data_IF_825875564831
#
_entry.id   IF_825875564831
#
_cell.length_a   1.000
_cell.length_b   1.000
_cell.length_c   1.000
_cell.angle_alpha   90.00
_cell.angle_beta   90.00
_cell.angle_gamma   90.00
#
_symmetry.space_group_name_H-M   'P 1'
#
loop_
_entity.id
_entity.type
_entity.pdbx_description
1 polymer ?
#
# COMPACT_ATOMS: atom_id res chain seq x y z
N UNK A 1 -92.50 6.25 -28.91
CA UNK A 1 -93.31 6.87 -27.17
C UNK A 1 -91.99 5.96 -25.74
N UNK A 2 -91.03 6.39 -26.12
CA UNK A 2 -90.91 8.41 -25.59
C UNK A 2 -89.46 8.69 -26.22
N UNK A 3 -89.67 9.73 -26.98
CA UNK A 3 -88.38 10.57 -26.99
C UNK A 3 -86.54 10.36 -27.86
N UNK A 4 -86.80 10.67 -29.17
CA UNK A 4 -85.85 10.84 -29.90
C UNK A 4 -84.92 11.96 -29.42
N UNK A 5 -83.74 12.22 -29.64
CA UNK A 5 -82.92 13.14 -30.48
C UNK A 5 -82.61 14.58 -30.03
N UNK A 6 -81.53 15.15 -29.77
CA UNK A 6 -81.14 16.28 -30.31
C UNK A 6 -79.36 15.92 -29.53
N UNK A 7 -78.20 15.38 -29.76
CA UNK A 7 -77.21 15.51 -31.23
C UNK A 7 -76.61 17.04 -30.88
N UNK A 8 -75.72 17.10 -30.21
CA UNK A 8 -74.44 18.08 -30.61
C UNK A 8 -75.10 19.44 -29.94
N UNK A 9 -74.13 20.62 -29.49
CA UNK A 9 -72.70 21.31 -29.90
C UNK A 9 -72.60 22.04 -29.00
N UNK A 10 -70.89 22.12 -28.51
CA UNK A 10 -70.31 23.36 -27.94
C UNK A 10 -69.89 23.15 -26.53
N UNK A 11 -68.82 23.57 -25.39
CA UNK A 11 -67.50 23.81 -25.66
C UNK A 11 -67.45 23.59 -24.17
N UNK A 12 -66.36 22.69 -23.45
CA UNK A 12 -64.83 22.91 -23.74
C UNK A 12 -64.25 22.23 -22.39
N UNK A 13 -63.15 21.50 -22.32
CA UNK A 13 -61.79 21.13 -21.96
C UNK A 13 -62.05 20.08 -21.20
N UNK A 14 -61.30 19.39 -21.15
CA UNK A 14 -59.73 18.95 -21.08
C UNK A 14 -59.10 17.75 -21.60
N UNK A 15 -58.77 17.56 -22.94
CA UNK A 15 -57.53 16.28 -22.80
C UNK A 15 -57.63 15.15 -22.62
N UNK A 16 -58.02 14.40 -22.84
CA UNK A 16 -57.17 13.32 -23.10
C UNK A 16 -55.46 13.37 -23.08
N UNK A 17 -54.63 12.55 -22.10
CA UNK A 17 -52.95 11.95 -22.39
C UNK A 17 -53.20 10.71 -21.85
N UNK A 18 -52.83 10.15 -23.29
CA UNK A 18 -52.13 8.64 -23.53
C UNK A 18 -51.60 8.53 -22.37
N UNK A 19 -51.28 7.54 -21.14
CA UNK A 19 -49.76 7.16 -20.69
C UNK A 19 -49.39 6.56 -21.56
N UNK A 20 -48.16 7.51 -22.49
CA UNK A 20 -47.23 7.19 -23.61
C UNK A 20 -46.30 6.44 -22.30
N UNK A 21 -45.61 4.84 -22.38
CA UNK A 21 -44.57 4.30 -22.15
C UNK A 21 -43.27 5.45 -21.89
N UNK A 22 -43.03 6.02 -20.89
CA UNK A 22 -41.62 6.77 -21.04
C UNK A 22 -41.06 5.50 -20.61
N UNK A 23 -40.10 5.03 -21.72
CA UNK A 23 -39.20 4.62 -20.88
C UNK A 23 -38.00 5.19 -20.28
N UNK A 24 -37.67 5.36 -19.10
CA UNK A 24 -36.29 5.74 -18.59
C UNK A 24 -35.36 5.26 -18.88
N UNK A 25 -35.11 5.83 -19.95
CA UNK A 25 -33.47 5.82 -20.29
C UNK A 25 -32.54 5.90 -18.95
N UNK A 26 -32.73 5.32 -18.44
CA UNK A 26 -31.63 5.19 -17.21
C UNK A 26 -30.31 4.86 -18.08
N UNK A 27 -29.61 5.64 -18.84
CA UNK A 27 -28.18 5.67 -19.22
C UNK A 27 -27.17 5.99 -18.09
N UNK A 28 -27.06 4.53 -17.22
CA UNK A 28 -26.28 4.57 -16.78
C UNK A 28 -24.91 4.62 -17.20
N UNK A 29 -24.61 5.71 -17.44
CA UNK A 29 -22.87 6.01 -18.02
C UNK A 29 -22.12 5.55 -17.00
N UNK A 30 -21.60 4.02 -17.60
CA UNK A 30 -20.66 3.30 -17.29
C UNK A 30 -19.30 4.33 -16.23
N UNK A 31 -19.70 4.62 -15.22
CA UNK A 31 -18.25 5.38 -14.68
C UNK A 31 -17.79 4.00 -14.55
N UNK A 32 -16.50 3.91 -15.40
CA UNK A 32 -15.19 2.90 -14.87
C UNK A 32 -14.72 3.33 -13.67
N UNK A 33 -15.35 2.27 -12.76
CA UNK A 33 -14.80 2.42 -11.20
C UNK A 33 -13.00 3.15 -11.52
N UNK A 34 -13.31 4.78 -10.32
CA UNK A 34 -11.45 5.19 -10.97
C UNK A 34 -10.28 4.24 -10.61
N UNK A 35 -9.54 4.05 -11.61
CA UNK A 35 -8.18 3.65 -11.13
C UNK A 35 -7.63 3.65 -9.63
N UNK A 36 -7.39 2.75 -9.27
CA UNK A 36 -7.12 2.50 -7.11
C UNK A 36 -5.42 2.25 -7.59
N UNK A 37 -4.78 2.99 -6.89
CA UNK A 37 -3.39 2.71 -6.80
C UNK A 37 -2.43 2.90 -5.20
N UNK A 38 -1.84 2.37 -5.00
CA UNK A 38 -1.31 2.45 -3.35
C UNK A 38 0.24 2.55 -3.66
N UNK A 39 0.82 3.66 -2.58
CA UNK A 39 2.15 3.99 -2.74
C UNK A 39 2.03 4.45 -1.39
N UNK A 40 3.49 3.47 -0.79
CA UNK A 40 4.17 3.31 0.12
C UNK A 40 5.72 3.77 0.33
N UNK A 41 5.89 4.77 1.53
CA UNK A 41 7.29 6.25 1.18
C UNK A 41 8.24 5.19 1.85
N UNK A 42 9.40 5.67 2.17
CA UNK A 42 10.44 4.76 2.43
C UNK A 42 10.54 5.58 3.92
N UNK A 43 10.95 4.54 4.61
CA UNK A 43 11.00 4.67 6.44
C UNK A 43 11.67 3.19 6.95
N UNK A 44 12.48 2.79 6.51
CA UNK A 44 13.54 1.96 7.31
C UNK A 44 12.97 1.03 7.81
N UNK A 45 13.46 0.83 8.84
CA UNK A 45 12.84 0.00 10.17
C UNK A 45 11.41 0.65 10.48
N UNK A 46 11.07 1.52 10.14
CA UNK A 46 9.22 1.66 10.73
C UNK A 46 8.63 0.94 9.07
N UNK A 47 9.66 0.29 8.52
CA UNK A 47 8.67 -0.65 7.39
C UNK A 47 7.76 -1.72 8.28
N UNK A 48 8.12 -1.77 9.47
CA UNK A 48 6.74 -2.74 10.41
C UNK A 48 5.71 -2.28 10.40
N UNK A 49 5.26 -0.78 10.37
CA UNK A 49 4.39 -0.23 10.61
C UNK A 49 3.51 -0.43 9.38
N UNK A 50 4.06 -0.29 8.02
CA UNK A 50 3.51 -0.55 6.37
C UNK A 50 3.24 -1.94 6.70
N UNK A 51 3.60 -2.80 7.38
CA UNK A 51 3.51 -4.58 7.45
C UNK A 51 2.55 -4.49 8.05
N UNK A 52 2.43 -3.66 8.50
CA UNK A 52 0.69 -4.05 9.85
C UNK A 52 -0.44 -3.20 8.88
N UNK A 53 -0.34 -2.30 7.92
CA UNK A 53 -0.92 -1.91 6.93
C UNK A 53 -1.68 -2.89 5.85
N UNK A 54 -0.31 -3.79 5.44
CA UNK A 54 -0.32 -4.70 4.48
C UNK A 54 -1.63 -5.77 5.21
N UNK A 55 -0.31 -6.29 6.12
CA UNK A 55 -1.95 -7.12 6.73
C UNK A 55 -3.10 -6.66 7.20
N UNK A 56 -3.15 -5.89 7.62
CA UNK A 56 -4.96 -5.21 7.56
C UNK A 56 -5.43 -5.02 6.08
N UNK A 57 -4.85 -4.53 5.14
CA UNK A 57 -5.54 -4.47 3.60
C UNK A 57 -5.86 -5.99 3.26
N UNK A 58 -4.66 -6.76 3.33
CA UNK A 58 -4.80 -7.98 2.66
C UNK A 58 -5.88 -9.02 3.97
N UNK A 59 -6.80 -8.48 5.09
CA UNK A 59 -7.37 -9.47 5.80
C UNK A 59 -8.95 -8.63 5.90
N UNK A 60 -8.73 -7.46 5.64
CA UNK A 60 -9.97 -6.47 5.75
C UNK A 60 -10.33 -5.44 4.58
N UNK A 61 -9.54 -5.22 4.02
CA UNK A 61 -9.83 -4.34 2.76
C UNK A 61 -9.15 -5.64 1.16
N UNK A 62 -9.66 -6.72 1.12
CA UNK A 62 -9.73 -7.56 -0.50
C UNK A 62 -10.27 -7.56 -1.49
N UNK A 63 -11.46 -6.36 -1.23
CA UNK A 63 -12.29 -6.08 -2.26
C UNK A 63 -11.40 -4.43 -2.48
N UNK A 64 -10.78 -3.95 -2.09
CA UNK A 64 -10.29 -2.71 -2.35
C UNK A 64 -8.86 -3.08 -2.86
N UNK A 65 -8.20 -3.73 -2.63
CA UNK A 65 -6.91 -4.55 -3.21
C UNK A 65 -6.74 -5.41 -4.20
N UNK A 66 -8.05 -5.90 -4.69
CA UNK A 66 -9.13 -6.21 -6.01
C UNK A 66 -8.62 -5.14 -6.84
N UNK A 67 -9.04 -4.03 -6.61
CA UNK A 67 -8.87 -2.92 -7.42
C UNK A 67 -8.07 -2.26 -7.78
N UNK A 68 -6.93 -2.39 -7.12
CA UNK A 68 -5.61 -1.95 -6.85
C UNK A 68 -4.95 -2.05 -8.34
N UNK A 69 -4.60 -1.42 -8.85
CA UNK A 69 -3.97 -1.63 -10.16
C UNK A 69 -1.85 -1.97 -10.02
N UNK A 70 -2.03 -0.18 -9.54
CA UNK A 70 -0.94 -0.21 -9.28
C UNK A 70 -0.01 0.08 -8.18
N UNK A 71 1.16 -0.56 -7.52
CA UNK A 71 1.81 -0.48 -5.93
C UNK A 71 2.94 0.08 -6.17
N UNK A 72 3.23 1.51 -5.81
CA UNK A 72 4.50 2.61 -5.52
C UNK A 72 4.84 2.28 -4.49
N UNK A 73 6.58 2.31 -4.68
CA UNK A 73 6.89 2.82 -3.35
C UNK A 73 8.42 2.68 -3.14
N UNK A 74 8.76 3.30 -2.28
CA UNK A 74 10.40 3.93 -1.89
C UNK A 74 11.25 2.75 -0.65
N UNK A 75 12.19 2.81 -1.10
CA UNK A 75 13.13 1.92 0.22
C UNK A 75 11.88 0.48 0.82
N UNK A 76 11.96 0.75 1.66
CA UNK A 76 10.62 -0.24 2.88
C UNK A 76 9.93 -0.13 2.30
N UNK A 77 9.05 0.67 1.65
CA UNK A 77 7.42 0.92 0.74
C UNK A 77 7.88 0.07 -0.70
N UNK A 78 9.15 0.23 -0.86
CA UNK A 78 9.15 -0.60 -2.34
C UNK A 78 8.98 -2.11 -1.96
N UNK A 79 9.77 -2.76 -0.75
CA UNK A 79 9.57 -4.44 -0.46
C UNK A 79 7.94 -4.12 0.15
N UNK A 80 7.08 -3.25 0.65
CA UNK A 80 6.29 -3.63 1.00
C UNK A 80 5.19 -3.85 -0.51
N UNK A 81 5.68 -2.80 -1.10
CA UNK A 81 4.74 -3.30 -2.63
C UNK A 81 4.96 -4.41 -3.23
N UNK A 82 6.01 -4.83 -3.29
CA UNK A 82 6.67 -6.47 -3.57
C UNK A 82 5.80 -7.18 -2.65
N UNK A 83 5.79 -7.05 -1.73
CA UNK A 83 5.02 -8.39 -0.94
C UNK A 83 3.40 -7.99 -1.76
N UNK A 84 2.97 -6.81 -1.31
CA UNK A 84 1.62 -6.50 -1.86
C UNK A 84 1.11 -6.76 -3.31
N UNK A 85 2.27 -7.29 -4.20
CA UNK A 85 2.05 -7.42 -5.39
C UNK A 85 2.46 -8.79 -5.95
N UNK A 86 3.39 -9.70 -5.42
CA UNK A 86 3.43 -10.75 -5.58
C UNK A 86 2.72 -11.83 -4.69
N UNK A 87 3.09 -11.82 -3.20
CA UNK A 87 3.09 -13.33 -2.53
C UNK A 87 2.33 -12.01 -0.99
N UNK A 88 1.11 -12.29 -0.46
CA UNK A 88 1.07 -11.58 0.43
C UNK A 88 0.72 -12.51 1.98
N UNK A 89 1.28 -13.98 1.65
CA UNK A 89 1.74 -14.75 2.47
C UNK A 89 3.56 -14.25 3.25
N UNK A 90 4.07 -13.25 2.85
CA UNK A 90 5.31 -13.39 3.12
C UNK A 90 5.51 -12.07 4.47
N UNK A 91 4.20 -11.76 4.79
CA UNK A 91 3.85 -11.16 5.48
C UNK A 91 4.31 -11.48 6.87
N UNK A 92 4.17 -12.31 6.87
CA UNK A 92 4.54 -12.73 8.40
C UNK A 92 6.35 -13.17 8.50
N UNK A 93 6.53 -13.22 7.20
CA UNK A 93 8.20 -13.88 7.12
C UNK A 93 8.76 -12.36 7.39
N UNK A 94 8.35 -11.58 6.75
CA UNK A 94 9.32 -10.03 6.75
C UNK A 94 8.56 -9.51 7.83
N UNK A 95 7.66 -9.63 8.89
CA UNK A 95 7.82 -9.13 10.45
C UNK A 95 8.52 -9.71 11.15
N UNK A 96 8.77 -11.18 11.12
CA UNK A 96 9.78 -11.99 11.53
C UNK A 96 11.32 -11.58 11.18
N UNK A 97 11.60 -11.27 10.10
CA UNK A 97 12.68 -10.22 9.42
C UNK A 97 13.49 -9.38 10.11
N UNK A 98 12.11 -8.39 10.27
CA UNK A 98 12.06 -7.27 10.63
C UNK A 98 12.84 -7.25 12.43
N UNK A 99 12.56 -7.96 13.11
CA UNK A 99 12.85 -8.03 14.13
C UNK A 99 13.93 -8.73 14.03
N UNK A 100 14.59 -10.08 13.78
CA UNK A 100 15.65 -10.45 13.61
C UNK A 100 16.34 -9.74 13.31
N UNK A 101 16.34 -8.85 12.22
CA UNK A 101 16.88 -7.61 12.10
C UNK A 101 17.59 -6.99 12.85
N UNK A 102 16.55 -6.02 13.86
CA UNK A 102 16.53 -5.73 14.92
C UNK A 102 17.74 -5.97 15.72
N UNK A 103 17.30 -7.01 16.62
CA UNK A 103 17.65 -8.09 17.53
C UNK A 103 19.30 -8.10 17.00
N UNK A 104 19.74 -8.33 16.12
CA UNK A 104 21.39 -8.82 15.05
C UNK A 104 21.86 -7.16 15.15
N UNK A 105 21.22 -6.14 14.89
CA UNK A 105 21.50 -4.67 15.38
C UNK A 105 21.95 -4.58 16.69
N UNK A 106 21.21 -4.57 17.44
CA UNK A 106 21.42 -4.05 18.87
C UNK A 106 22.41 -5.24 19.47
N UNK A 107 22.78 -6.25 18.77
CA UNK A 107 23.85 -7.27 19.14
C UNK A 107 24.83 -6.46 18.68
N UNK A 108 25.15 -6.04 17.84
CA UNK A 108 26.51 -5.18 17.82
C UNK A 108 27.47 -4.04 17.86
N UNK A 109 28.21 -3.92 18.57
CA UNK A 109 28.67 -2.52 18.97
C UNK A 109 28.66 -1.01 18.75
N UNK A 110 28.18 -0.88 17.37
CA UNK A 110 28.17 0.30 16.75
C UNK A 110 26.62 0.58 16.16
N UNK A 111 25.79 -0.61 16.43
CA UNK A 111 24.56 -1.04 15.62
C UNK A 111 25.12 -1.33 14.10
N UNK A 112 24.02 -0.04 13.64
CA UNK A 112 23.60 -0.41 12.28
C UNK A 112 25.19 0.33 11.96
N UNK A 113 26.13 1.44 12.30
CA UNK A 113 27.54 1.95 12.25
C UNK A 113 28.62 0.63 12.08
N UNK A 114 28.55 -0.32 12.70
CA UNK A 114 29.17 -1.25 13.17
C UNK A 114 30.23 -1.63 11.92
N UNK A 115 31.12 -1.69 11.72
CA UNK A 115 32.34 -1.66 10.46
C UNK A 115 32.30 -3.32 9.93
N UNK A 116 31.68 -3.31 8.77
CA UNK A 116 31.61 -4.68 8.29
C UNK A 116 30.14 -5.15 8.16
N UNK A 117 29.19 -4.72 9.18
CA UNK A 117 28.05 -5.41 9.03
C UNK A 117 27.30 -4.59 7.77
N UNK A 118 26.18 -5.62 6.91
CA UNK A 118 25.96 -5.09 6.21
C UNK A 118 24.28 -5.58 6.04
N UNK A 119 23.36 -4.70 6.45
CA UNK A 119 21.91 -4.93 6.23
C UNK A 119 21.74 -5.41 5.14
N UNK A 120 22.19 -4.61 3.93
CA UNK A 120 21.77 -5.14 2.04
C UNK A 120 21.96 -6.59 2.60
N UNK A 121 23.13 -7.30 2.79
CA UNK A 121 23.02 -8.66 2.92
C UNK A 121 22.50 -9.54 3.19
N UNK A 122 22.37 -9.34 4.62
CA UNK A 122 20.94 -9.69 5.36
C UNK A 122 19.50 -10.00 4.41
N UNK A 123 19.58 -8.69 3.92
CA UNK A 123 18.48 -7.71 2.84
C UNK A 123 18.15 -8.97 1.54
N UNK A 124 19.30 -8.94 1.13
CA UNK A 124 19.18 -9.84 -0.52
C UNK A 124 19.46 -11.44 -0.24
N UNK A 125 20.00 -11.52 0.81
CA UNK A 125 19.75 -13.31 1.31
C UNK A 125 17.78 -13.68 1.23
N UNK A 126 17.47 -12.66 2.53
CA UNK A 126 16.08 -12.58 2.61
C UNK A 126 14.94 -12.71 1.63
N UNK A 127 15.55 -11.69 0.37
CA UNK A 127 14.97 -11.59 -1.12
C UNK A 127 15.06 -13.02 -1.65
N UNK A 128 15.92 -13.52 -1.97
CA UNK A 128 16.31 -14.69 -2.61
C UNK A 128 15.88 -15.65 -2.16
N UNK A 129 15.97 -16.26 -0.86
CA UNK A 129 15.17 -17.27 -0.10
C UNK A 129 13.88 -17.28 -0.64
N UNK A 130 13.43 -15.77 -0.18
CA UNK A 130 11.82 -15.76 -0.19
C UNK A 130 11.07 -15.42 -1.65
N UNK A 131 11.75 -14.55 -2.11
CA UNK A 131 10.80 -14.59 -3.42
C UNK A 131 10.85 -15.83 -4.47
N UNK A 132 9.38 -15.86 -4.94
CA UNK A 132 9.27 -16.91 -6.20
C UNK A 132 10.25 -17.22 -7.39
N UNK A 133 10.49 -18.14 -8.04
CA UNK A 133 10.82 -18.10 -9.27
C UNK A 133 10.29 -16.95 -10.30
N UNK A 134 9.66 -16.77 -10.51
CA UNK A 134 8.64 -15.87 -11.52
C UNK A 134 8.33 -14.55 -10.28
N UNK A 135 8.88 -14.27 -9.26
CA UNK A 135 8.18 -13.02 -8.27
C UNK A 135 8.64 -11.64 -9.96
N UNK A 136 9.40 -11.78 -10.63
CA UNK A 136 9.74 -10.59 -11.76
C UNK A 136 8.26 -10.17 -13.14
N UNK A 137 7.99 -11.47 -12.99
CA UNK A 137 6.81 -11.56 -13.73
C UNK A 137 5.58 -10.91 -13.01
N UNK A 138 5.27 -11.41 -11.97
CA UNK A 138 4.36 -10.65 -11.09
C UNK A 138 4.10 -9.91 -10.52
N UNK A 139 5.62 -8.88 -10.68
CA UNK A 139 6.00 -7.43 -9.84
C UNK A 139 5.89 -6.78 -11.46
N UNK A 140 5.78 -7.10 -12.65
CA UNK A 140 6.59 -6.08 -13.59
C UNK A 140 5.11 -5.71 -14.29
N UNK A 141 4.90 -4.38 -14.25
CA UNK A 141 3.22 -3.56 -14.78
C UNK A 141 2.67 -3.29 -13.35
N UNK A 142 3.07 -3.96 -12.36
CA UNK A 142 2.38 -3.80 -11.43
C UNK A 142 2.71 -3.07 -9.92
N UNK A 143 4.08 -3.25 -9.87
CA UNK A 143 5.12 -2.54 -8.76
C UNK A 143 6.12 -1.60 -9.24
N UNK A 144 6.35 0.12 -8.67
CA UNK A 144 6.68 0.57 -9.28
C UNK A 144 7.56 0.89 -8.55
N UNK A 145 8.87 0.86 -8.58
CA UNK A 145 9.79 1.22 -7.55
C UNK A 145 10.95 2.24 -7.62
N UNK A 146 10.92 3.13 -6.73
CA UNK A 146 11.24 4.56 -6.77
C UNK A 146 12.70 4.25 -6.37
N UNK A 147 14.01 4.85 -7.40
CA UNK A 147 15.33 4.72 -7.14
C UNK A 147 15.67 6.36 -7.23
N UNK A 148 17.10 6.41 -6.94
CA UNK A 148 17.68 7.82 -6.98
C UNK A 148 18.58 7.12 -8.07
N UNK A 149 18.50 7.91 -9.61
CA UNK A 149 19.82 7.96 -10.26
C UNK A 149 21.07 8.79 -9.98
N UNK A 150 22.72 8.11 -9.91
CA UNK A 150 23.44 8.75 -8.99
C UNK A 150 23.75 10.13 -9.89
N UNK A 151 24.05 9.70 -11.28
CA UNK A 151 24.56 10.39 -12.34
C UNK A 151 23.57 11.39 -12.28
N UNK A 152 23.03 11.55 -12.81
CA UNK A 152 21.70 12.37 -13.22
C UNK A 152 20.95 13.16 -12.17
N UNK A 153 21.49 12.49 -10.36
CA UNK A 153 20.40 12.82 -9.70
C UNK A 153 19.30 13.04 -9.32
N UNK A 154 18.50 12.60 -10.55
CA UNK A 154 17.12 12.57 -10.71
C UNK A 154 16.21 11.00 -10.41
N UNK A 155 15.02 11.43 -10.01
CA UNK A 155 14.01 10.20 -9.48
C UNK A 155 13.97 9.30 -10.80
N UNK A 156 14.25 8.18 -10.97
CA UNK A 156 14.00 7.02 -12.03
C UNK A 156 12.57 6.26 -11.25
N UNK A 157 11.73 5.61 -11.94
CA UNK A 157 10.65 4.92 -11.64
C UNK A 157 10.74 3.37 -12.05
N UNK A 158 10.79 2.27 -11.26
CA UNK A 158 11.61 1.00 -12.25
C UNK A 158 10.00 0.08 -12.05
N UNK A 159 9.71 -0.56 -13.17
CA UNK A 159 8.06 -1.26 -12.83
C UNK A 159 8.08 -2.31 -14.03
N UNK A 160 9.26 -2.46 -14.80
CA UNK A 160 9.56 -3.84 -15.33
C UNK A 160 10.82 -4.56 -15.25
N UNK A 161 10.57 -5.51 -14.99
CA UNK A 161 11.45 -6.79 -14.22
C UNK A 161 11.76 -8.05 -15.16
N UNK A 162 13.15 -7.78 -16.20
CA UNK A 162 13.58 -8.90 -16.89
C UNK A 162 13.79 -10.17 -16.63
N UNK A 163 14.39 -9.99 -15.25
CA UNK A 163 14.05 -11.63 -14.25
C UNK A 163 14.29 -11.35 -12.50
N UNK A 164 14.33 -12.28 -12.05
CA UNK A 164 13.71 -12.58 -10.48
C UNK A 164 15.42 -11.69 -9.74
N UNK A 165 16.53 -11.50 -10.50
CA UNK A 165 17.58 -10.89 -9.83
C UNK A 165 17.57 -9.16 -10.07
N UNK A 166 16.91 -9.21 -11.50
CA UNK A 166 16.61 -7.67 -11.11
C UNK A 166 15.82 -7.31 -10.57
N UNK A 167 14.52 -7.81 -10.27
CA UNK A 167 13.66 -7.19 -9.16
C UNK A 167 14.35 -7.27 -7.37
N UNK A 168 15.08 -8.41 -7.66
CA UNK A 168 15.88 -8.54 -6.41
C UNK A 168 17.14 -6.72 -6.11
N UNK A 169 17.70 -6.90 -7.26
CA UNK A 169 18.81 -5.44 -7.50
C UNK A 169 17.71 -4.32 -7.64
N UNK A 170 16.92 -4.07 -7.92
CA UNK A 170 16.03 -2.62 -8.17
C UNK A 170 15.34 -2.70 -6.69
N UNK A 171 14.76 -3.75 -5.67
CA UNK A 171 14.68 -3.40 -4.27
C UNK A 171 15.28 -2.90 -3.66
N UNK A 172 16.99 -3.78 -3.47
CA UNK A 172 18.29 -3.82 -3.13
C UNK A 172 18.33 -1.75 -3.60
N UNK A 173 18.49 -1.51 -4.40
CA UNK A 173 18.64 -0.30 -5.03
C UNK A 173 17.92 0.65 -4.19
N UNK A 174 16.51 0.95 -4.35
CA UNK A 174 15.85 1.56 -2.97
C UNK A 174 15.94 1.63 -2.50
N UNK A 175 16.13 0.79 -1.53
CA UNK A 175 16.86 0.82 -0.02
C UNK A 175 18.21 0.64 0.20
N UNK A 176 18.93 1.46 -0.42
CA UNK A 176 20.58 1.52 -0.70
C UNK A 176 20.72 2.72 -0.27
N UNK A 177 21.36 3.06 0.99
CA UNK A 177 21.78 4.10 1.41
C UNK A 177 23.38 4.21 2.10
N UNK A 178 23.69 4.53 1.47
CA UNK A 178 25.54 5.16 1.53
C UNK A 178 25.87 4.57 2.98
N UNK A 179 25.41 5.03 4.20
CA UNK A 179 25.73 5.03 5.28
C UNK A 179 25.79 3.91 5.88
N UNK A 180 24.77 3.02 5.44
CA UNK A 180 24.14 1.28 6.26
C UNK A 180 24.71 0.14 5.10
N UNK A 181 25.35 0.89 4.02
CA UNK A 181 24.59 -0.44 2.84
C UNK A 181 26.41 -0.98 2.37
N UNK A 182 27.31 -0.08 2.68
CA UNK A 182 28.43 0.06 1.76
C UNK A 182 28.90 0.99 0.80
N UNK A 183 30.01 0.81 0.38
CA UNK A 183 30.20 1.27 -0.69
C UNK A 183 30.50 1.65 -2.10
N UNK A 184 29.26 0.30 -2.14
CA UNK A 184 29.34 -0.64 -3.79
C UNK A 184 28.23 0.38 -4.29
N UNK A 185 27.43 1.06 -5.46
CA UNK A 185 26.30 0.71 -5.36
C UNK A 185 25.31 -0.08 -6.42
N UNK A 186 24.15 -0.42 -6.13
CA UNK A 186 23.87 -0.95 -6.84
C UNK A 186 23.80 -0.79 -8.55
N UNK A 187 23.78 -1.97 -9.19
CA UNK A 187 24.21 -1.42 -10.90
C UNK A 187 22.93 -2.14 -11.62
N UNK A 188 21.85 -1.16 -12.48
CA UNK A 188 20.31 -2.00 -13.03
C UNK A 188 20.93 -1.56 -14.32
N UNK A 189 21.00 -2.24 -14.94
CA UNK A 189 20.97 -1.90 -16.85
C UNK A 189 22.32 -0.66 -16.87
N UNK A 190 23.10 -0.94 -16.28
CA UNK A 190 24.16 0.49 -16.93
C UNK A 190 24.52 1.34 -15.94
N UNK A 191 22.89 1.45 -15.26
CA UNK A 191 23.16 2.97 -14.23
C UNK A 191 23.48 2.72 -13.18
N UNK A 192 24.20 3.17 -11.81
CA UNK A 192 23.90 3.33 -10.66
C UNK A 192 22.85 4.35 -9.61
N UNK A 193 22.65 3.49 -8.92
CA UNK A 193 21.64 3.66 -8.05
C UNK A 193 21.56 4.45 -6.70
N UNK A 194 20.91 5.08 -6.08
CA UNK A 194 20.86 5.03 -4.99
C UNK A 194 19.18 4.85 -3.87
N UNK A 195 18.58 4.83 -3.18
CA UNK A 195 17.70 5.10 -2.53
C UNK A 195 16.53 5.86 -3.06
N UNK A 196 15.51 5.54 -3.25
CA UNK A 196 14.46 6.39 -3.71
C UNK A 196 13.68 7.64 -2.71
N UNK A 197 14.47 7.82 -1.75
CA UNK A 197 13.56 8.71 -0.93
C UNK A 197 14.55 9.85 -0.67
N UNK A 198 15.79 9.81 -1.70
CA UNK A 198 16.77 10.95 -1.75
C UNK A 198 16.00 11.83 -2.89
N UNK A 199 15.38 11.36 -3.57
CA UNK A 199 14.57 12.07 -4.54
C UNK A 199 13.18 12.13 -4.62
N UNK A 200 12.75 10.97 -4.56
CA UNK A 200 10.85 10.55 -4.64
C UNK A 200 10.05 9.69 -3.39
N UNK A 201 10.43 10.12 -1.86
CA UNK A 201 10.18 9.26 -0.95
C UNK A 201 8.69 9.10 -0.92
N UNK A 202 7.43 9.39 -1.27
CA UNK A 202 6.44 8.96 -1.49
C UNK A 202 5.99 9.21 -2.76
N UNK A 203 6.22 8.23 -3.71
CA UNK A 203 5.68 8.23 -5.29
C UNK A 203 4.31 8.23 -5.70
N UNK A 204 3.78 9.13 -6.93
CA UNK A 204 2.50 8.80 -7.07
C UNK A 204 1.93 8.75 -8.20
N UNK A 205 1.14 8.58 -8.92
CA UNK A 205 0.10 8.43 -10.24
C UNK A 205 -0.66 9.54 -10.40
N UNK A 206 -0.09 9.97 -11.74
CA UNK A 206 -1.12 11.16 -12.38
C UNK A 206 -2.79 10.64 -12.18
N UNK A 207 -2.95 9.08 -13.22
CA UNK A 207 -3.65 8.78 -13.56
C UNK A 207 -4.61 8.18 -12.35
N UNK A 208 -5.98 8.26 -11.78
CA UNK A 208 -6.43 7.60 -10.68
C UNK A 208 -6.41 8.22 -9.76
N UNK A 209 -7.00 7.50 -8.41
CA UNK A 209 -7.00 7.73 -6.62
C UNK A 209 -5.69 6.64 -6.32
N UNK A 210 -4.67 7.69 -6.12
CA UNK A 210 -2.88 6.93 -5.09
C UNK A 210 -4.06 6.91 -3.67
N UNK A 211 -3.79 6.24 -2.97
CA UNK A 211 -3.70 5.97 -1.43
C UNK A 211 -2.49 5.48 -1.17
N UNK A 212 -2.14 7.16 -0.11
CA UNK A 212 -0.44 7.35 0.15
C UNK A 212 -0.61 6.41 1.71
N UNK A 213 0.32 5.63 2.12
CA UNK A 213 0.94 4.96 3.17
C UNK A 213 2.00 5.65 3.71
N UNK A 214 1.90 6.00 5.10
CA UNK A 214 3.30 6.69 5.87
C UNK A 214 3.14 6.19 7.21
N UNK A 215 4.53 5.63 7.94
CA UNK A 215 4.26 5.78 9.23
C UNK A 215 4.39 7.06 9.87
N UNK A 216 4.63 8.23 9.06
CA UNK A 216 4.75 9.32 9.69
C UNK A 216 3.29 10.47 9.54
N UNK A 217 3.28 11.11 10.55
CA UNK A 217 1.97 11.64 11.17
C UNK A 217 2.08 13.12 9.47
N UNK A 218 0.90 13.09 8.84
CA UNK A 218 1.12 13.79 7.66
C UNK A 218 -0.17 13.84 7.12
N UNK A 219 0.02 14.31 5.82
CA UNK A 219 -1.82 14.39 4.79
C UNK A 219 -2.05 12.71 4.15
N UNK A 220 -1.22 11.69 4.58
CA UNK A 220 -1.59 10.56 3.69
C UNK A 220 -2.80 9.77 4.37
N UNK A 221 -3.23 8.94 3.59
CA UNK A 221 -4.61 8.57 3.43
C UNK A 221 -4.33 7.34 5.08
N UNK A 222 -3.58 6.94 5.25
CA UNK A 222 -3.34 5.86 6.14
C UNK A 222 -2.16 6.25 6.68
N UNK A 223 -2.05 6.98 7.74
CA UNK A 223 -0.53 7.74 8.75
C UNK A 223 -1.24 7.31 10.28
N UNK A 224 -0.25 7.57 11.34
CA UNK A 224 -0.36 8.20 12.82
C UNK A 224 -1.77 9.15 12.92
N UNK A 225 -2.42 9.47 13.26
CA UNK A 225 -3.26 10.63 13.30
C UNK A 225 -2.40 10.83 15.05
N UNK A 226 -1.65 11.57 15.06
CA UNK A 226 -1.28 12.74 15.98
C UNK A 226 -1.99 14.16 15.94
N UNK A 227 -2.42 14.51 17.35
CA UNK A 227 -3.57 15.39 17.77
C UNK A 227 -3.07 16.49 16.89
N UNK A 228 -4.38 16.79 16.11
CA UNK A 228 -4.64 17.82 15.19
C UNK A 228 -4.90 18.74 15.66
N UNK A 229 -3.88 19.28 16.40
CA UNK A 229 -3.84 20.90 16.69
C UNK A 229 -3.60 21.84 15.11
N UNK A 230 -3.64 22.96 15.08
CA UNK A 230 -2.69 24.10 14.01
C UNK A 230 -1.20 23.81 13.99
N UNK A 231 -0.72 22.37 13.71
CA UNK A 231 0.36 21.71 13.35
C UNK A 231 1.05 23.02 11.93
N UNK A 232 2.81 22.94 12.22
CA UNK A 232 3.05 23.41 10.69
C UNK A 232 3.40 21.98 9.87
N UNK A 233 3.13 22.38 8.55
CA UNK A 233 3.74 20.93 7.69
C UNK A 233 4.48 21.42 7.21
N UNK A 234 5.87 20.34 6.78
CA UNK A 234 6.53 20.43 5.42
C UNK A 234 6.56 19.29 4.24
N UNK A 235 6.71 19.59 3.45
CA UNK A 235 7.05 18.85 2.12
C UNK A 235 8.56 18.78 1.96
N UNK A 236 8.85 17.30 1.79
CA UNK A 236 9.98 17.29 1.40
C UNK A 236 10.07 15.63 0.91
N UNK A 237 10.60 15.87 -0.32
CA UNK A 237 10.83 14.14 -1.46
C UNK A 237 9.38 13.90 -1.58
N UNK A 238 8.50 14.33 -1.82
CA UNK A 238 7.33 14.44 -2.19
C UNK A 238 5.85 13.57 -1.07
N UNK A 239 7.00 13.82 0.39
CA UNK A 239 5.92 13.61 1.11
C UNK A 239 5.91 14.72 2.26
N UNK A 240 4.51 14.44 2.79
CA UNK A 240 4.00 15.62 3.18
C UNK A 240 4.47 15.45 4.80
N UNK A 241 5.35 15.94 5.80
CA UNK A 241 4.84 15.36 7.31
C UNK A 241 5.05 16.87 8.42
N UNK A 242 3.66 16.22 9.34
CA UNK A 242 3.97 17.15 10.99
C UNK A 242 4.92 17.67 11.51
N UNK A 243 5.49 18.44 11.55
CA UNK A 243 6.38 19.10 11.96
C UNK A 243 6.38 19.14 13.63
N UNK A 244 6.53 17.26 14.18
CA UNK A 244 6.60 17.10 15.79
C UNK A 244 7.59 16.36 16.44
N UNK A 245 7.63 16.42 17.70
CA UNK A 245 8.46 15.43 18.59
C UNK A 245 8.32 14.01 17.73
N UNK A 246 7.38 13.26 18.36
CA UNK A 246 6.68 12.63 17.45
C UNK A 246 7.26 12.00 15.90
N UNK A 247 7.36 12.53 15.04
CA UNK A 247 8.41 12.27 13.72
C UNK A 247 9.60 12.51 13.61
N UNK A 248 10.06 13.15 14.87
CA UNK A 248 11.55 13.44 14.92
C UNK A 248 11.60 12.32 15.35
N UNK A 249 10.94 11.57 16.26
CA UNK A 249 10.95 10.57 16.75
C UNK A 249 11.31 9.12 15.80
N UNK A 250 9.75 9.06 15.04
CA UNK A 250 9.84 7.93 13.73
C UNK A 250 11.03 8.62 13.18
N UNK A 251 11.47 9.58 12.39
CA UNK A 251 12.68 9.55 11.40
C UNK A 251 13.96 8.98 12.08
N UNK A 252 14.11 9.35 13.56
CA UNK A 252 15.18 8.96 14.03
C UNK A 252 15.08 6.99 14.02
N UNK A 253 13.83 6.59 14.17
CA UNK A 253 13.74 4.90 14.34
C UNK A 253 13.53 4.34 13.33
N UNK A 254 13.42 5.52 11.84
CA UNK A 254 13.30 5.32 10.42
C UNK A 254 14.72 4.66 10.55
N UNK A 255 16.01 5.15 10.55
CA UNK A 255 17.22 5.31 10.61
C UNK A 255 18.27 3.66 11.70
N UNK A 256 17.65 4.37 12.53
CA UNK A 256 17.78 2.97 13.84
C UNK A 256 17.34 2.68 14.54
N UNK A 257 17.39 0.95 14.52
CA UNK A 257 16.03 0.43 14.79
C UNK A 257 15.60 0.39 16.00
N UNK A 258 14.60 0.70 16.31
CA UNK A 258 13.71 0.41 18.08
C UNK A 258 13.37 -1.13 18.71
N UNK A 259 13.29 -0.80 20.05
CA UNK A 259 13.33 -2.70 20.91
C UNK A 259 11.94 -2.87 19.92
N UNK A 260 12.24 -4.56 19.98
CA UNK A 260 10.73 -5.33 19.47
C UNK A 260 9.64 -4.92 19.65
N UNK A 261 9.23 -4.53 20.87
CA UNK A 261 8.05 -4.12 21.54
C UNK A 261 7.61 -2.43 21.00
N UNK A 262 8.94 -2.55 20.59
CA UNK A 262 8.05 -0.40 20.05
C UNK A 262 8.48 -1.08 18.42
N UNK A 263 8.74 -1.73 17.71
CA UNK A 263 8.29 -2.55 16.40
C UNK A 263 6.86 -2.90 16.22
N UNK A 264 6.90 -4.18 17.36
CA UNK A 264 5.35 -4.56 17.64
C UNK A 264 4.14 -3.61 17.79
N UNK A 265 4.32 -2.64 18.27
CA UNK A 265 3.61 -1.34 18.58
C UNK A 265 3.29 -0.67 17.11
N UNK A 266 4.59 -0.73 16.64
CA UNK A 266 4.15 0.42 15.29
C UNK A 266 3.43 -0.68 14.12
N UNK A 267 3.85 -2.09 13.69
CA UNK A 267 3.12 -3.04 13.63
C UNK A 267 1.09 -3.04 14.04
N UNK A 268 1.20 -2.65 15.03
CA UNK A 268 -0.14 -3.04 15.85
C UNK A 268 -1.11 -1.11 14.86
N UNK A 269 -0.21 -0.46 15.45
CA UNK A 269 -0.66 1.04 14.56
C UNK A 269 -0.95 1.34 13.58
N UNK A 270 0.09 0.27 12.68
CA UNK A 270 -0.29 0.48 11.11
C UNK A 270 -1.56 -0.59 10.75
N UNK A 271 -1.70 -1.58 11.56
CA UNK A 271 -3.49 -2.08 11.46
C UNK A 271 -4.39 -1.38 11.75
N UNK A 272 -4.63 -0.82 12.71
CA UNK A 272 -5.47 0.15 13.38
C UNK A 272 -5.78 1.64 12.76
N UNK A 273 -4.55 2.28 11.92
CA UNK A 273 -4.89 2.95 11.02
C UNK A 273 -5.80 2.93 9.59
N UNK A 274 -5.38 1.67 9.33
CA UNK A 274 -5.37 0.69 8.32
C UNK A 274 -7.29 0.54 8.42
N UNK A 275 -7.72 0.16 9.52
CA UNK A 275 -9.01 -0.56 9.66
C UNK A 275 -9.71 1.19 10.00
N UNK A 276 -9.49 1.77 10.04
CA UNK A 276 -9.80 3.10 10.23
C UNK A 276 -10.27 3.89 8.82
N UNK A 277 -8.98 3.90 8.54
CA UNK A 277 -9.26 4.00 6.85
C UNK A 277 -10.37 3.38 6.10
N UNK A 278 -9.66 1.96 6.25
CA UNK A 278 -10.80 0.82 5.67
C UNK A 278 -12.14 1.06 6.11
N UNK A 279 -12.60 1.60 7.30
CA UNK A 279 -13.90 1.94 7.40
C UNK A 279 -14.79 3.28 7.20
N UNK A 280 -13.87 4.29 6.84
CA UNK A 280 -14.00 5.70 6.30
C UNK A 280 -14.37 5.50 5.19
N UNK A 281 -13.72 4.60 4.21
CA UNK A 281 -13.84 4.69 2.67
C UNK A 281 -14.97 3.40 2.44
N UNK A 282 -16.13 3.20 3.49
CA UNK A 282 -16.96 2.02 3.26
C UNK A 282 -16.52 0.60 2.90
N UNK A 283 -15.39 0.36 2.96
CA UNK A 283 -14.43 -0.57 2.24
C UNK A 283 -13.84 -1.82 3.19
N UNK A 284 -14.32 -1.74 4.32
CA UNK A 284 -14.14 -3.08 5.71
C UNK A 284 -14.99 -4.08 5.54
N UNK A 285 -14.28 -5.16 5.61
CA UNK A 285 -14.49 -6.45 5.22
C UNK A 285 -14.62 -7.31 6.53
N UNK A 286 -15.60 -7.71 7.54
CA UNK A 286 -15.69 -8.15 8.03
C UNK A 286 -15.51 -9.68 8.06
N UNK A 287 -14.60 -10.62 8.60
CA UNK A 287 -14.27 -11.52 8.05
C UNK A 287 -15.48 -12.98 9.41
N UNK A 288 -16.55 -12.87 9.04
CA UNK A 288 -17.46 -14.19 9.53
C UNK A 288 -16.24 -15.54 9.73
N UNK A 289 -16.04 -15.97 10.93
CA UNK A 289 -15.50 -17.23 11.01
C UNK A 289 -16.65 -18.50 10.15
N UNK A 290 -15.73 -19.17 9.09
CA UNK A 290 -16.61 -19.68 8.10
C UNK A 290 -17.33 -20.86 9.26
N UNK A 291 -18.54 -20.74 10.13
CA UNK A 291 -18.73 -22.21 10.10
C UNK A 291 -18.83 -23.38 9.87
N UNK A 292 -18.00 -23.95 10.15
CA UNK A 292 -17.63 -25.27 9.85
C UNK A 292 -18.50 -26.11 10.98
N UNK A 293 -19.61 -26.40 10.38
CA UNK A 293 -20.96 -27.36 10.80
C UNK A 293 -20.35 -28.43 10.62
N UNK A 294 -19.56 -29.06 11.85
CA UNK A 294 -18.89 -30.43 11.83
C UNK A 294 -20.03 -31.20 12.00
N UNK A 295 -20.70 -32.24 11.17
CA UNK A 295 -21.89 -32.89 10.97
C UNK A 295 -21.06 -34.66 11.83
N UNK A 296 -21.57 -34.30 13.04
CA UNK A 296 -21.36 -35.46 13.65
C UNK A 296 -22.28 -36.83 12.70
N UNK A 297 -21.83 -37.69 12.15
CA UNK A 297 -22.91 -38.85 11.70
C UNK A 297 -22.80 -40.05 13.21
N UNK A 298 -24.01 -39.86 13.53
CA UNK A 298 -24.12 -41.50 14.67
C UNK A 298 -24.03 -42.39 14.14
N UNK A 299 -23.11 -43.09 14.01
CA UNK A 299 -22.99 -44.74 13.76
C UNK A 299 -23.96 -45.25 14.44
N UNK A 300 -25.16 -45.85 14.06
CA UNK A 300 -26.25 -46.94 14.96
C UNK A 300 -25.88 -48.21 14.56
N UNK A 301 -24.82 -48.97 15.21
CA UNK A 301 -24.68 -50.28 16.04
C UNK A 301 -25.88 -50.86 16.12
N UNK A 302 -26.34 -51.94 14.66
CA UNK A 302 -27.25 -53.12 15.43
C UNK A 302 -26.54 -54.03 16.28
#
# INVERSE_FOLDING_TARGET
MTNEVSEKIFQSQKEETSFDNVAFDLNYEIYDDPIMNLSFCGCGFLGIYQLGVAYCLSRHGSGLLAKVERIAGSSAGSLIGAVLSIDRNLIADCVKFAYDLADEIHAQPLGVLTPKYSLMKSLEKFLDDKLPHNAHEMASGRLYVSVTNMESRRNETLSHFSSRQELVQCLLASSYIPIYAGLKPPVIRGKKYLDGGWTNNLPSFSEGRTIHVSPFAGWQDICPADKLGRGIFVTFKEQTFQVNWKNFRRMHQALFPPSKETLRSYFLKGQMDTERFLRQEGCYESHKPRNSTITVRRETSL
#
